data_IF_280359212411
#
_entry.id   IF_280359212411
#
_cell.length_a   1.000
_cell.length_b   1.000
_cell.length_c   1.000
_cell.angle_alpha   90.00
_cell.angle_beta   90.00
_cell.angle_gamma   90.00
#
_symmetry.space_group_name_H-M   'P 1'
#
loop_
_entity.id
_entity.type
_entity.pdbx_description
1 polymer ?
#
# COMPACT_ATOMS: atom_id res chain seq x y z
N UNK A 1 73.72 33.34 12.71
CA UNK A 1 72.40 33.80 11.95
C UNK A 1 71.53 32.25 12.53
N UNK A 2 70.46 33.47 12.90
CA UNK A 2 69.15 32.97 13.49
C UNK A 2 68.60 31.68 12.92
N UNK A 3 68.35 30.68 13.85
CA UNK A 3 67.18 29.20 13.36
C UNK A 3 66.01 29.79 13.85
N UNK A 4 64.73 29.96 12.82
CA UNK A 4 63.38 30.00 13.52
C UNK A 4 63.17 28.61 13.57
N UNK A 5 62.39 28.88 15.39
CA UNK A 5 61.58 27.41 15.78
C UNK A 5 60.23 27.79 15.70
N UNK A 6 59.58 26.87 14.43
CA UNK A 6 58.23 26.86 14.08
C UNK A 6 57.03 27.00 15.21
N UNK A 7 56.08 27.51 15.44
CA UNK A 7 55.26 27.18 16.49
C UNK A 7 53.92 27.00 15.55
N UNK A 8 53.77 25.63 15.24
CA UNK A 8 52.39 25.42 14.81
C UNK A 8 51.05 26.02 15.56
N UNK A 9 50.57 26.68 15.57
CA UNK A 9 48.96 27.04 16.07
C UNK A 9 48.08 25.75 15.49
N UNK A 10 47.34 25.19 16.65
CA UNK A 10 46.11 24.56 16.22
C UNK A 10 45.12 25.10 15.78
N UNK A 11 44.07 24.76 14.54
CA UNK A 11 43.18 25.42 14.52
C UNK A 11 41.72 25.20 15.13
N UNK A 12 41.58 26.35 16.28
CA UNK A 12 40.20 26.12 17.07
C UNK A 12 39.44 25.52 15.98
N UNK A 13 38.65 24.30 16.67
CA UNK A 13 37.41 23.57 16.38
C UNK A 13 35.75 24.47 16.78
N UNK A 14 35.69 24.91 15.41
CA UNK A 14 34.57 25.77 15.58
C UNK A 14 33.27 24.75 15.27
N UNK A 15 32.59 24.40 17.12
CA UNK A 15 31.53 24.48 17.49
C UNK A 15 29.98 24.22 16.87
N UNK A 16 29.98 23.93 15.37
CA UNK A 16 28.66 24.40 14.96
C UNK A 16 27.48 23.88 15.33
N UNK A 17 26.72 25.31 15.91
CA UNK A 17 25.77 25.35 16.83
C UNK A 17 24.52 24.65 15.83
N UNK A 18 23.38 23.48 16.39
CA UNK A 18 22.14 23.37 15.14
C UNK A 18 21.43 24.39 14.95
N UNK A 19 21.45 23.65 13.11
CA UNK A 19 20.73 25.09 13.17
C UNK A 19 19.18 25.24 13.32
N UNK A 20 19.02 26.38 13.96
CA UNK A 20 17.83 26.77 14.35
C UNK A 20 16.47 26.63 13.58
N UNK A 21 15.88 25.68 13.55
CA UNK A 21 14.48 25.11 12.79
C UNK A 21 14.32 26.85 12.43
N UNK A 22 13.48 26.57 11.22
CA UNK A 22 12.90 27.69 10.67
C UNK A 22 11.80 28.23 10.73
N UNK A 23 11.15 29.47 11.20
CA UNK A 23 9.69 29.94 11.21
C UNK A 23 8.80 29.25 10.63
N UNK A 24 8.85 28.59 9.48
CA UNK A 24 8.19 27.73 8.92
C UNK A 24 7.91 26.49 8.96
N UNK A 25 9.33 26.08 9.43
CA UNK A 25 9.33 24.72 9.56
C UNK A 25 8.60 24.39 10.91
N UNK A 26 8.83 25.60 12.10
CA UNK A 26 7.97 25.22 13.44
C UNK A 26 6.43 25.24 13.19
N UNK A 27 5.71 26.51 12.51
CA UNK A 27 4.39 26.55 11.88
C UNK A 27 3.74 25.14 11.12
N UNK A 28 4.79 24.58 10.56
CA UNK A 28 4.45 23.08 10.16
C UNK A 28 4.12 21.65 11.02
N UNK A 29 5.51 21.86 11.54
CA UNK A 29 5.26 20.80 12.75
C UNK A 29 4.12 21.00 13.70
N UNK A 30 4.01 22.46 14.39
CA UNK A 30 2.60 22.75 14.38
C UNK A 30 1.10 22.20 13.93
N UNK A 31 1.22 22.44 12.85
CA UNK A 31 0.13 22.15 12.31
C UNK A 31 0.37 20.73 12.11
N UNK A 32 0.94 20.38 11.89
CA UNK A 32 0.84 18.47 12.09
C UNK A 32 0.59 18.35 13.53
N UNK A 33 1.31 18.54 14.68
CA UNK A 33 0.80 17.94 16.13
C UNK A 33 -0.99 18.10 16.03
N UNK A 34 -1.04 19.61 15.90
CA UNK A 34 -2.58 19.86 15.90
C UNK A 34 -3.83 18.94 14.90
N UNK A 35 -3.00 18.48 14.07
CA UNK A 35 -3.67 17.47 12.76
C UNK A 35 -4.04 15.98 13.68
N UNK A 36 -2.56 15.48 14.17
CA UNK A 36 -2.34 14.37 14.92
C UNK A 36 -3.52 14.12 16.05
N UNK A 37 -3.24 15.85 16.82
CA UNK A 37 -4.20 15.76 18.35
C UNK A 37 -5.89 15.70 17.78
N UNK A 38 -6.08 16.65 16.67
CA UNK A 38 -7.83 16.59 16.07
C UNK A 38 -8.03 14.98 15.80
N UNK A 39 -6.79 14.34 15.09
CA UNK A 39 -7.19 12.53 14.56
C UNK A 39 -7.33 11.91 16.07
N UNK A 40 -6.57 12.28 17.07
CA UNK A 40 -6.42 11.45 18.42
C UNK A 40 -8.29 11.66 18.83
N UNK A 41 -8.10 12.91 19.33
CA UNK A 41 -9.19 13.60 19.87
C UNK A 41 -10.84 12.78 18.98
N UNK A 42 -10.94 12.83 17.43
CA UNK A 42 -12.03 12.15 17.15
C UNK A 42 -12.35 11.21 16.92
N UNK A 43 -10.69 10.22 17.20
CA UNK A 43 -11.09 8.75 17.59
C UNK A 43 -11.55 8.51 18.63
N UNK A 44 -11.23 8.93 19.49
CA UNK A 44 -11.89 9.25 20.70
C UNK A 44 -13.22 9.58 21.03
N UNK A 45 -13.41 10.18 20.84
CA UNK A 45 -15.22 10.94 20.44
C UNK A 45 -15.87 9.71 19.53
N UNK A 46 -15.40 9.19 18.66
CA UNK A 46 -15.81 8.04 17.61
C UNK A 46 -15.87 7.06 18.85
N UNK A 47 -15.23 6.69 19.10
CA UNK A 47 -15.07 4.88 20.38
C UNK A 47 -16.51 5.42 21.48
N UNK A 48 -16.15 6.56 21.76
CA UNK A 48 -17.13 7.01 22.95
C UNK A 48 -18.43 6.86 22.71
N UNK A 49 -18.97 7.73 20.85
CA UNK A 49 -20.12 7.54 20.65
C UNK A 49 -20.55 6.04 20.45
N UNK A 50 -19.53 4.68 20.15
CA UNK A 50 -19.67 3.81 19.94
C UNK A 50 -19.88 2.84 21.02
N UNK A 51 -19.49 3.36 21.60
CA UNK A 51 -19.95 2.60 23.43
C UNK A 51 -21.12 2.67 23.83
N UNK A 52 -21.47 3.98 23.96
CA UNK A 52 -22.96 4.65 23.95
C UNK A 52 -23.93 3.92 22.99
N UNK A 53 -23.91 3.73 21.75
CA UNK A 53 -24.46 3.36 20.77
C UNK A 53 -24.71 1.82 21.29
N UNK A 54 -23.52 0.66 21.81
CA UNK A 54 -23.63 -0.26 21.83
C UNK A 54 -24.68 -0.56 23.29
N UNK A 55 -24.29 0.24 24.04
CA UNK A 55 -24.93 -0.02 25.40
C UNK A 55 -26.57 0.83 25.46
N UNK A 56 -26.75 1.36 24.58
CA UNK A 56 -28.14 2.07 23.85
C UNK A 56 -29.13 0.35 23.67
N UNK A 57 -28.42 -0.21 22.43
CA UNK A 57 -28.81 -1.50 21.59
C UNK A 57 -28.83 -2.81 22.66
N UNK A 58 -27.80 -2.64 23.45
CA UNK A 58 -27.89 -4.00 24.71
C UNK A 58 -29.22 -3.89 25.66
N UNK A 59 -29.14 -2.44 25.94
CA UNK A 59 -30.66 -1.61 27.04
C UNK A 59 -31.96 -2.24 25.76
N UNK A 60 -31.92 -1.50 24.66
CA UNK A 60 -33.34 -2.02 24.43
C UNK A 60 -33.43 -3.41 23.59
N UNK A 61 -32.23 -4.76 23.85
CA UNK A 61 -32.71 -5.95 23.16
C UNK A 61 -32.95 -6.50 24.30
N UNK A 62 -32.36 -6.13 25.60
CA UNK A 62 -32.88 -6.55 26.84
C UNK A 62 -34.21 -5.92 27.81
N UNK A 63 -34.69 -5.00 27.13
CA UNK A 63 -36.23 -4.82 27.29
C UNK A 63 -36.92 -5.39 26.05
N UNK A 64 -36.54 -5.55 25.32
CA UNK A 64 -37.17 -6.55 24.29
C UNK A 64 -37.36 -7.59 24.80
N UNK A 65 -36.42 -8.29 25.52
CA UNK A 65 -36.40 -9.72 25.69
C UNK A 65 -36.94 -10.14 27.30
N UNK A 66 -37.27 -9.08 27.76
CA UNK A 66 -38.00 -8.76 29.37
C UNK A 66 -39.47 -9.03 28.84
N UNK A 67 -39.87 -8.29 28.17
CA UNK A 67 -41.39 -8.63 27.27
C UNK A 67 -41.75 -9.42 26.63
N UNK A 68 -41.09 -10.40 26.13
CA UNK A 68 -41.50 -11.85 25.42
C UNK A 68 -41.39 -12.62 26.53
N UNK A 69 -42.17 -13.46 25.93
CA UNK A 69 -42.67 -15.17 26.61
C UNK A 69 -40.96 -16.35 26.79
N UNK A 70 -40.91 -16.99 27.59
CA UNK A 70 -40.03 -17.65 27.23
C UNK A 70 -39.57 -19.00 26.06
N UNK A 71 -40.24 -18.81 25.36
CA UNK A 71 -40.71 -19.38 23.70
C UNK A 71 -40.09 -18.53 22.85
N UNK A 72 -40.71 -17.26 23.09
CA UNK A 72 -40.07 -16.24 21.78
C UNK A 72 -38.44 -15.83 22.51
N UNK A 73 -38.35 -15.96 23.58
CA UNK A 73 -36.65 -15.89 23.57
C UNK A 73 -36.15 -16.91 23.77
N UNK A 74 -36.30 -17.85 23.40
CA UNK A 74 -35.81 -18.82 22.99
C UNK A 74 -35.76 -19.11 21.45
N UNK A 75 -36.42 -18.64 20.62
CA UNK A 75 -36.50 -18.34 19.28
C UNK A 75 -35.69 -17.41 18.53
N UNK A 76 -36.19 -16.33 19.30
CA UNK A 76 -34.51 -15.15 19.63
C UNK A 76 -33.25 -15.33 19.44
N UNK A 77 -33.09 -16.28 20.58
CA UNK A 77 -31.70 -16.72 20.96
C UNK A 77 -31.37 -17.64 19.53
N UNK A 78 -32.20 -18.62 19.40
CA UNK A 78 -31.73 -19.54 18.07
C UNK A 78 -31.55 -18.59 16.65
N UNK A 79 -32.67 -17.87 16.42
CA UNK A 79 -32.26 -16.62 15.20
C UNK A 79 -31.12 -16.47 15.35
N UNK A 80 -30.62 -15.45 16.41
CA UNK A 80 -29.27 -14.74 16.70
C UNK A 80 -28.25 -15.76 16.77
N UNK A 81 -27.81 -16.58 16.84
CA UNK A 81 -27.26 -18.00 16.75
C UNK A 81 -26.80 -18.20 14.79
N UNK A 82 -27.69 -18.45 14.41
CA UNK A 82 -27.73 -18.83 12.94
C UNK A 82 -27.53 -17.59 12.36
N UNK A 83 -28.30 -15.96 13.06
CA UNK A 83 -27.42 -15.30 12.03
C UNK A 83 -26.01 -15.01 11.79
N UNK A 84 -25.50 -15.38 12.82
CA UNK A 84 -23.95 -15.72 13.54
C UNK A 84 -23.21 -16.54 12.73
N UNK A 85 -24.09 -17.23 12.77
CA UNK A 85 -23.26 -18.76 11.78
C UNK A 85 -23.10 -18.37 10.41
N UNK A 86 -24.46 -17.71 10.11
CA UNK A 86 -24.40 -17.30 8.33
C UNK A 86 -23.42 -16.27 8.20
N UNK A 87 -22.97 -15.66 9.03
CA UNK A 87 -21.91 -13.86 8.88
C UNK A 87 -20.51 -15.04 9.39
N UNK A 88 -20.20 -15.74 10.23
CA UNK A 88 -19.12 -16.68 10.28
C UNK A 88 -18.75 -17.28 9.13
N UNK A 89 -19.52 -18.34 8.22
CA UNK A 89 -19.37 -18.82 7.27
C UNK A 89 -19.41 -17.98 5.50
N UNK A 90 -19.98 -16.98 5.59
CA UNK A 90 -19.98 -15.89 4.58
C UNK A 90 -18.73 -15.36 4.96
N UNK A 91 -17.98 -15.40 6.05
CA UNK A 91 -16.27 -15.02 6.09
C UNK A 91 -15.26 -15.82 6.18
N UNK A 92 -16.05 -16.97 5.97
CA UNK A 92 -14.56 -18.44 6.17
C UNK A 92 -14.52 -18.78 4.44
N UNK A 93 -15.80 -18.23 3.88
CA UNK A 93 -15.81 -18.79 2.47
C UNK A 93 -15.37 -17.53 1.63
N UNK A 94 -15.56 -16.62 1.92
CA UNK A 94 -14.92 -15.10 1.35
C UNK A 94 -13.28 -15.46 1.90
N UNK A 95 -12.81 -15.32 2.54
CA UNK A 95 -11.56 -15.79 2.67
C UNK A 95 -10.97 -17.13 2.49
N UNK A 96 -11.54 -18.45 1.92
CA UNK A 96 -11.40 -19.28 1.30
C UNK A 96 -10.95 -18.94 -0.21
N UNK A 97 -11.73 -18.23 -0.56
CA UNK A 97 -12.00 -17.65 -1.89
C UNK A 97 -10.71 -16.92 -2.67
N UNK A 98 -10.21 -15.64 -1.35
CA UNK A 98 -9.39 -14.98 -1.47
C UNK A 98 -8.01 -15.39 -1.65
N UNK A 99 -7.78 -16.65 -0.64
CA UNK A 99 -6.72 -17.68 -0.51
C UNK A 99 -6.31 -18.57 -1.69
N UNK A 100 -7.60 -18.63 -2.93
CA UNK A 100 -7.01 -19.41 -4.41
C UNK A 100 -6.37 -17.95 -4.87
N UNK A 101 -6.26 -16.86 -4.76
CA UNK A 101 -5.63 -15.92 -5.13
C UNK A 101 -4.20 -16.33 -5.31
N UNK A 102 -3.21 -16.84 -4.22
CA UNK A 102 -1.73 -17.14 -3.94
C UNK A 102 -1.56 -18.25 -4.97
N UNK A 103 -2.89 -18.95 -5.79
CA UNK A 103 -2.40 -20.06 -6.32
C UNK A 103 -2.68 -19.86 -7.72
N UNK A 104 -3.03 -18.98 -7.96
CA UNK A 104 -3.63 -18.37 -9.35
C UNK A 104 -2.15 -18.11 -10.63
N UNK A 105 -2.38 -19.00 -11.63
CA UNK A 105 -1.47 -19.12 -12.77
C UNK A 105 -0.86 -17.79 -13.23
N UNK A 106 -1.52 -16.81 -13.30
CA UNK A 106 -0.74 -15.43 -13.77
C UNK A 106 -0.36 -14.47 -12.19
N UNK A 107 0.56 -14.32 -12.56
CA UNK A 107 1.15 -13.67 -11.34
C UNK A 107 1.69 -12.29 -11.62
N UNK A 108 1.44 -11.16 -11.15
CA UNK A 108 1.75 -9.71 -10.95
C UNK A 108 2.48 -9.07 -9.86
N UNK A 109 3.76 -8.66 -10.31
CA UNK A 109 4.39 -8.14 -9.14
C UNK A 109 3.55 -6.17 -8.99
N UNK A 110 4.12 -5.73 -8.09
CA UNK A 110 4.23 -4.20 -7.79
C UNK A 110 5.38 -3.85 -7.38
N UNK A 111 6.38 -3.56 -8.03
CA UNK A 111 7.62 -2.98 -7.63
C UNK A 111 7.70 -1.78 -7.10
N UNK A 112 7.81 -2.04 -5.51
CA UNK A 112 8.02 -1.05 -4.15
C UNK A 112 9.02 -0.31 -3.86
N UNK A 113 10.18 -0.61 -4.72
CA UNK A 113 11.58 -0.12 -4.48
C UNK A 113 11.80 1.02 -4.94
N UNK A 114 11.42 1.73 -4.64
CA UNK A 114 10.66 3.21 -5.58
C UNK A 114 11.00 4.77 -4.39
N UNK A 115 11.26 3.83 -3.04
CA UNK A 115 11.40 4.53 -1.53
C UNK A 115 12.22 5.72 -1.84
N UNK A 116 11.86 6.85 -1.16
CA UNK A 116 12.52 8.11 -1.41
C UNK A 116 11.83 9.10 -2.56
N UNK A 117 11.42 8.43 -4.04
CA UNK A 117 11.14 9.09 -5.00
C UNK A 117 9.51 10.00 -4.93
N UNK A 118 8.54 9.59 -3.87
CA UNK A 118 7.72 9.94 -3.52
C UNK A 118 7.62 11.11 -2.12
N UNK A 119 6.65 11.78 -2.52
CA UNK A 119 6.00 12.74 -1.71
C UNK A 119 5.25 11.72 -0.34
N UNK A 120 4.49 12.56 0.59
CA UNK A 120 4.17 11.35 1.65
C UNK A 120 2.59 11.37 1.07
N UNK A 121 2.24 12.67 0.78
CA UNK A 121 0.69 12.49 0.01
C UNK A 121 0.68 11.59 -1.65
N UNK A 122 1.70 11.17 -2.04
CA UNK A 122 1.80 10.05 -3.48
C UNK A 122 1.99 8.63 -2.65
N UNK A 123 2.82 8.90 -1.99
CA UNK A 123 2.78 7.54 -0.64
C UNK A 123 1.71 7.27 -0.20
N UNK A 124 0.74 7.85 0.22
CA UNK A 124 -0.86 7.44 0.31
C UNK A 124 -1.38 7.18 -0.59
N UNK A 125 -1.12 8.03 -1.75
CA UNK A 125 -2.10 7.81 -2.80
C UNK A 125 -1.59 6.09 -3.25
N UNK A 126 -0.50 5.87 -3.73
CA UNK A 126 0.32 4.65 -3.75
C UNK A 126 -0.58 3.15 -2.66
N UNK A 127 -0.61 3.55 -1.19
CA UNK A 127 -1.17 2.56 -1.09
C UNK A 127 -2.97 2.79 -1.28
N UNK A 128 -3.53 3.58 -1.48
CA UNK A 128 -4.77 3.29 -1.94
C UNK A 128 -4.94 2.85 -2.93
N UNK A 129 -4.04 2.69 -3.78
CA UNK A 129 -4.20 2.14 -5.85
C UNK A 129 -3.89 0.78 -5.13
N UNK A 130 -2.64 0.18 -4.21
CA UNK A 130 -2.62 -1.35 -3.46
C UNK A 130 -3.82 -1.84 -3.55
N UNK A 131 -4.58 -0.60 -2.18
CA UNK A 131 -6.26 -1.72 -1.82
C UNK A 131 -7.05 -1.80 -3.34
N UNK A 132 -7.16 -1.07 -4.04
CA UNK A 132 -7.84 -1.32 -5.31
C UNK A 132 -6.87 -2.52 -6.18
N UNK A 133 -6.10 -2.14 -6.20
CA UNK A 133 -5.38 -3.28 -6.59
C UNK A 133 -5.42 -5.08 -6.21
N UNK A 134 -5.26 -5.06 -5.45
CA UNK A 134 -5.46 -5.78 -4.41
C UNK A 134 -6.79 -6.72 -4.25
N UNK A 135 -7.98 -5.58 -4.21
CA UNK A 135 -9.66 -5.94 -4.43
C UNK A 135 -9.44 -6.53 -5.59
N UNK A 136 -9.43 -5.85 -6.94
CA UNK A 136 -9.42 -6.79 -8.29
C UNK A 136 -8.56 -8.25 -8.27
N UNK A 137 -7.37 -8.47 -7.74
CA UNK A 137 -6.57 -9.25 -7.51
C UNK A 137 -7.35 -10.71 -7.55
N UNK A 138 -7.87 -10.31 -6.18
CA UNK A 138 -8.72 -11.86 -5.49
C UNK A 138 -10.47 -11.69 -5.48
N UNK A 139 -11.05 -10.53 -6.33
CA UNK A 139 -12.30 -10.75 -6.30
C UNK A 139 -12.67 -10.97 -7.92
N UNK A 140 -11.60 -11.25 -8.91
CA UNK A 140 -11.90 -10.83 -10.46
C UNK A 140 -12.46 -12.51 -10.48
N UNK A 141 -13.38 -12.32 -11.82
CA UNK A 141 -13.50 -14.07 -12.58
C UNK A 141 -12.34 -14.90 -12.54
N UNK A 142 -11.09 -13.98 -13.30
CA UNK A 142 -9.62 -14.57 -12.99
C UNK A 142 -9.36 -14.32 -11.92
N UNK A 143 -8.99 -14.61 -11.04
CA UNK A 143 -7.77 -14.46 -9.65
C UNK A 143 -6.14 -13.67 -10.06
N UNK A 144 -5.73 -13.30 -9.80
CA UNK A 144 -4.21 -13.27 -10.10
C UNK A 144 -3.44 -13.16 -9.11
N UNK A 145 -2.45 -13.89 -8.78
CA UNK A 145 -1.55 -13.49 -7.80
C UNK A 145 -0.43 -12.68 -7.54
N UNK A 146 -0.95 -11.58 -6.67
CA UNK A 146 -0.35 -10.24 -6.44
C UNK A 146 0.98 -10.77 -5.25
N UNK A 147 1.76 -9.79 -5.76
CA UNK A 147 3.17 -10.09 -5.26
C UNK A 147 3.96 -8.38 -5.11
N UNK A 148 3.61 -8.13 -3.94
CA UNK A 148 4.19 -7.25 -2.98
C UNK A 148 5.81 -6.75 -2.73
N UNK A 149 6.60 -6.51 -3.59
CA UNK A 149 8.28 -6.98 -3.70
C UNK A 149 8.90 -5.36 -3.23
N UNK A 150 9.92 -5.26 -2.74
CA UNK A 150 10.60 -4.15 -2.80
C UNK A 150 10.51 -3.10 -1.66
N UNK A 151 9.22 -2.99 -0.69
CA UNK A 151 9.29 -2.43 0.15
C UNK A 151 9.67 -2.38 1.19
N UNK A 152 10.38 -1.56 1.68
CA UNK A 152 11.26 -0.96 2.55
C UNK A 152 11.92 0.48 3.41
N UNK A 153 11.77 0.22 4.62
CA UNK A 153 12.39 1.52 5.27
C UNK A 153 10.88 2.47 5.37
N UNK A 154 10.48 4.12 4.79
CA UNK A 154 9.45 4.85 5.27
C UNK A 154 8.23 4.08 4.37
N UNK A 155 8.39 3.13 3.46
CA UNK A 155 6.98 2.99 2.23
C UNK A 155 6.77 1.75 3.32
N UNK A 156 7.81 0.84 3.96
CA UNK A 156 7.13 -0.16 4.63
C UNK A 156 6.31 0.46 6.38
N UNK A 157 7.00 1.12 6.91
CA UNK A 157 6.28 1.78 7.73
C UNK A 157 4.85 2.10 7.78
N UNK A 158 4.72 2.76 6.14
CA UNK A 158 3.48 3.93 5.56
C UNK A 158 2.61 2.92 5.43
N UNK A 159 3.06 1.21 4.99
CA UNK A 159 1.43 0.38 4.49
C UNK A 159 1.60 -0.11 5.92
N UNK A 160 2.39 -0.67 6.88
CA UNK A 160 2.05 -0.92 8.16
C UNK A 160 0.81 -0.10 8.52
N UNK A 161 1.72 1.46 8.90
CA UNK A 161 0.53 2.37 9.30
C UNK A 161 -0.62 2.77 8.29
N UNK A 162 -0.39 2.57 7.59
CA UNK A 162 -2.17 3.18 7.26
C UNK A 162 -2.90 1.95 6.46
N UNK A 163 -2.05 1.15 6.01
CA UNK A 163 -2.73 -0.02 5.62
C UNK A 163 -2.87 -0.88 6.25
N UNK A 164 -3.33 -1.24 7.52
CA UNK A 164 -3.08 -2.39 8.43
C UNK A 164 -3.50 -3.68 7.58
N UNK A 165 -4.36 -3.69 7.08
CA UNK A 165 -5.09 -4.84 6.78
C UNK A 165 -4.43 -5.46 5.62
N UNK A 166 -3.03 -5.36 5.13
CA UNK A 166 -2.41 -5.51 4.12
C UNK A 166 -1.66 -6.98 4.86
N UNK A 167 -1.70 -6.92 6.46
CA UNK A 167 -0.64 -8.29 6.60
C UNK A 167 -2.04 -9.55 6.37
N UNK A 168 -3.13 -9.70 6.17
CA UNK A 168 -4.47 -10.42 6.12
C UNK A 168 -4.29 -10.61 4.74
N UNK A 169 -3.82 -9.62 3.67
CA UNK A 169 -3.82 -10.34 2.11
C UNK A 169 -3.85 -11.26 1.75
N UNK A 170 -4.15 -12.36 0.89
CA UNK A 170 -3.62 -13.24 0.04
C UNK A 170 -2.98 -12.63 -0.99
N UNK A 171 -1.50 -12.28 -0.81
CA UNK A 171 -0.66 -11.76 -1.64
C UNK A 171 0.71 -12.20 -0.87
N UNK A 172 1.68 -12.31 -1.76
CA UNK A 172 2.91 -12.45 -1.53
C UNK A 172 3.69 -11.18 -0.94
N UNK A 173 4.60 -10.74 -0.18
CA UNK A 173 5.05 -9.86 -0.18
C UNK A 173 6.59 -10.26 0.79
N UNK A 174 7.46 -8.98 0.20
CA UNK A 174 8.95 -9.49 0.80
C UNK A 174 9.61 -7.94 0.79
N UNK A 175 10.57 -7.85 1.15
CA UNK A 175 11.72 -6.46 1.08
C UNK A 175 12.53 -6.70 0.27
N UNK A 176 12.69 -8.34 -0.60
CA UNK A 176 13.69 -8.54 -1.80
C UNK A 176 13.14 -7.36 -2.99
N UNK A 177 13.57 -6.97 -3.59
CA UNK A 177 13.31 -6.70 -5.01
C UNK A 177 13.46 -7.36 -6.22
N UNK A 178 12.45 -7.05 -7.09
CA UNK A 178 11.94 -8.24 -7.73
C UNK A 178 13.14 -9.12 -8.89
N UNK A 179 14.43 -8.38 -8.95
CA UNK A 179 15.63 -9.11 -9.32
C UNK A 179 15.62 -10.52 -8.39
N UNK A 180 15.97 -9.98 -6.66
CA UNK A 180 16.49 -10.65 -6.02
C UNK A 180 15.20 -12.12 -5.68
N UNK A 181 14.08 -11.89 -6.04
CA UNK A 181 13.28 -12.25 -5.41
C UNK A 181 13.05 -13.41 -6.57
N UNK A 182 13.17 -13.23 -7.96
CA UNK A 182 13.24 -14.09 -8.89
C UNK A 182 14.47 -14.58 -9.79
N UNK A 183 15.40 -14.38 -9.45
CA UNK A 183 17.01 -14.67 -9.54
C UNK A 183 17.18 -15.65 -10.70
N UNK A 184 16.23 -16.83 -10.00
CA UNK A 184 16.12 -18.15 -11.47
C UNK A 184 14.90 -17.75 -12.79
N UNK A 185 14.28 -17.00 -12.51
CA UNK A 185 13.51 -16.77 -13.87
C UNK A 185 13.66 -15.32 -14.32
N UNK A 186 14.27 -14.30 -14.32
CA UNK A 186 14.66 -13.12 -14.66
C UNK A 186 14.26 -13.10 -16.06
N UNK A 187 14.32 -14.32 -17.04
CA UNK A 187 13.67 -14.31 -18.60
C UNK A 187 12.20 -14.79 -18.62
N UNK A 188 11.35 -14.78 -17.15
CA UNK A 188 9.83 -14.55 -17.18
C UNK A 188 9.34 -13.24 -16.90
N UNK A 189 10.34 -12.30 -16.57
CA UNK A 189 9.83 -10.97 -16.12
C UNK A 189 9.52 -10.21 -17.29
N UNK A 190 8.21 -9.84 -17.21
CA UNK A 190 7.96 -8.63 -18.65
C UNK A 190 7.71 -7.24 -17.55
N UNK A 191 8.30 -6.45 -17.60
CA UNK A 191 8.19 -5.16 -16.54
C UNK A 191 7.17 -3.89 -17.89
N UNK A 192 6.20 -3.95 -17.34
CA UNK A 192 5.04 -2.81 -17.96
C UNK A 192 5.29 -1.53 -18.07
N UNK A 193 5.79 -0.75 -19.06
CA UNK A 193 6.03 0.53 -18.93
C UNK A 193 5.34 1.16 -19.76
N UNK A 194 5.23 2.55 -19.97
CA UNK A 194 5.14 3.36 -21.55
C UNK A 194 5.50 4.00 -22.39
N UNK A 195 7.16 3.45 -21.83
CA UNK A 195 8.29 3.97 -22.46
C UNK A 195 8.74 3.00 -23.31
N UNK A 196 8.06 1.69 -23.41
CA UNK A 196 8.42 0.48 -24.19
C UNK A 196 8.67 1.07 -25.32
N UNK A 197 9.32 0.24 -25.98
CA UNK A 197 8.85 0.14 -27.79
C UNK A 197 8.03 -0.97 -28.13
N UNK A 198 7.63 -1.99 -27.65
CA UNK A 198 7.04 -3.02 -27.36
C UNK A 198 5.48 -2.99 -27.12
N UNK A 199 4.78 -3.51 -27.54
CA UNK A 199 3.38 -3.38 -27.29
C UNK A 199 2.69 -4.93 -26.83
N UNK A 200 1.70 -4.84 -25.57
CA UNK A 200 1.19 -6.70 -25.33
C UNK A 200 0.56 -6.28 -25.61
N UNK A 201 -0.05 -7.45 -26.65
CA UNK A 201 -0.89 -7.96 -27.11
C UNK A 201 -1.84 -8.65 -26.69
N UNK A 202 -1.28 -9.92 -25.64
CA UNK A 202 -1.97 -11.18 -24.81
C UNK A 202 -1.28 -11.41 -23.63
N UNK A 203 -1.83 -11.67 -22.48
CA UNK A 203 -1.05 -12.10 -21.03
C UNK A 203 -0.96 -13.07 -20.91
N UNK A 204 0.49 -13.91 -20.97
CA UNK A 204 1.32 -15.45 -21.17
C UNK A 204 1.04 -15.82 -19.25
N UNK A 205 0.16 -16.84 -19.37
CA UNK A 205 0.16 -17.19 -17.59
C UNK A 205 1.42 -17.83 -17.34
N UNK A 206 2.65 -17.98 -17.85
CA UNK A 206 4.29 -18.61 -17.79
C UNK A 206 5.24 -17.25 -17.60
N UNK A 207 4.27 -15.72 -17.83
CA UNK A 207 5.32 -14.94 -17.83
C UNK A 207 4.93 -14.04 -16.44
N UNK A 208 5.83 -13.49 -15.71
CA UNK A 208 5.64 -12.62 -14.47
C UNK A 208 5.65 -11.32 -14.83
N UNK A 209 4.18 -10.40 -14.74
CA UNK A 209 4.35 -9.01 -14.80
C UNK A 209 4.62 -8.25 -13.95
N UNK A 210 5.23 -6.79 -14.00
CA UNK A 210 5.50 -6.22 -13.46
C UNK A 210 5.16 -5.25 -13.47
N UNK A 211 4.58 -4.36 -12.29
CA UNK A 211 4.13 -2.62 -12.62
C UNK A 211 5.36 -1.94 -11.64
N UNK A 212 5.02 -0.61 -11.94
CA UNK A 212 5.83 0.30 -11.05
C UNK A 212 5.18 0.79 -10.11
N UNK A 213 5.55 0.72 -8.87
CA UNK A 213 4.25 0.70 -7.39
C UNK A 213 5.03 2.57 -7.08
N UNK A 214 5.12 3.38 -7.78
CA UNK A 214 5.09 4.60 -8.16
C UNK A 214 4.22 5.53 -8.60
N UNK A 215 3.73 6.82 -7.44
CA UNK A 215 2.72 7.79 -7.91
C UNK A 215 3.87 9.05 -8.35
N UNK A 216 4.19 9.66 -9.43
CA UNK A 216 4.98 10.81 -9.64
C UNK A 216 4.70 11.59 -10.51
N UNK A 217 3.46 11.24 -11.14
CA UNK A 217 2.61 12.16 -12.37
C UNK A 217 3.52 12.32 -13.52
N UNK A 218 4.62 10.96 -13.67
CA UNK A 218 5.45 11.19 -14.76
C UNK A 218 6.66 12.51 -14.90
N UNK A 219 7.07 12.68 -13.57
CA UNK A 219 7.97 13.57 -13.57
C UNK A 219 9.52 12.79 -13.65
N UNK A 220 9.40 11.02 -13.33
CA UNK A 220 10.51 10.31 -13.45
C UNK A 220 10.23 10.11 -14.69
N UNK A 221 10.33 10.11 -15.65
CA UNK A 221 10.75 9.38 -17.52
C UNK A 221 11.63 8.42 -17.57
N UNK A 222 10.75 7.35 -18.15
CA UNK A 222 11.66 6.54 -18.30
C UNK A 222 12.47 5.32 -17.04
N UNK A 223 11.89 5.67 -15.95
CA UNK A 223 12.17 5.24 -14.82
C UNK A 223 12.42 3.64 -14.49
N UNK A 224 10.77 3.04 -14.81
CA UNK A 224 10.27 1.85 -14.76
C UNK A 224 10.89 1.33 -16.35
N UNK A 225 11.45 1.45 -17.48
CA UNK A 225 12.09 1.18 -18.21
C UNK A 225 13.81 1.33 -18.16
N UNK A 226 13.89 2.02 -17.45
CA UNK A 226 15.50 1.78 -17.52
C UNK A 226 15.68 1.09 -16.42
N UNK A 227 15.14 0.67 -15.42
CA UNK A 227 14.93 -0.12 -14.51
C UNK A 227 15.34 -1.42 -14.90
N UNK A 228 14.61 -1.92 -15.97
CA UNK A 228 14.10 -3.28 -16.55
C UNK A 228 15.29 -3.88 -17.20
N UNK A 229 15.45 -2.38 -18.48
CA UNK A 229 16.95 -2.74 -18.68
C UNK A 229 18.48 -3.42 -18.31
N UNK A 230 18.27 -2.25 -17.18
CA UNK A 230 19.40 -2.85 -16.52
C UNK A 230 19.26 -4.18 -15.76
N UNK A 231 18.30 -4.77 -15.56
CA UNK A 231 18.01 -5.85 -14.82
C UNK A 231 17.70 -6.97 -16.25
N UNK A 232 17.96 -6.46 -17.32
CA UNK A 232 18.00 -7.14 -18.90
C UNK A 232 16.89 -8.29 -18.26
N UNK A 233 15.94 -7.53 -18.49
CA UNK A 233 14.62 -8.01 -18.39
C UNK A 233 13.21 -7.63 -19.52
N UNK A 234 12.56 -8.68 -20.00
CA UNK A 234 11.29 -7.87 -21.16
C UNK A 234 10.76 -6.86 -20.87
N UNK A 235 10.22 -5.85 -21.76
CA UNK A 235 9.12 -4.81 -21.41
C UNK A 235 8.12 -4.89 -22.25
N UNK A 236 7.20 -4.22 -21.87
CA UNK A 236 6.40 -4.23 -22.94
C UNK A 236 4.99 -2.91 -22.58
N UNK A 237 4.70 -2.18 -23.20
CA UNK A 237 3.49 -1.58 -23.07
C UNK A 237 2.01 -1.76 -22.93
N UNK A 238 1.22 -1.40 -22.39
CA UNK A 238 -0.26 -1.80 -22.54
C UNK A 238 -0.98 -1.11 -23.57
N UNK A 239 -1.70 -1.76 -24.45
CA UNK A 239 -2.76 -1.39 -25.96
C UNK A 239 -3.65 -0.66 -25.40
N UNK A 240 -3.26 0.45 -24.82
CA UNK A 240 -4.30 1.75 -24.68
C UNK A 240 -4.58 2.68 -25.08
N UNK A 241 -3.69 3.12 -26.38
CA UNK A 241 -4.00 3.94 -27.40
C UNK A 241 -5.02 3.42 -28.41
N UNK A 242 -5.28 2.65 -28.45
CA UNK A 242 -6.69 1.53 -29.52
C UNK A 242 -7.44 1.93 -29.43
N UNK A 243 -7.67 1.99 -27.51
CA UNK A 243 -8.97 1.56 -26.96
C UNK A 243 -9.85 2.66 -25.69
N UNK A 244 -8.65 3.84 -25.55
CA UNK A 244 -8.77 4.69 -24.44
C UNK A 244 -9.09 6.22 -25.13
N UNK A 245 -9.60 6.61 -25.20
CA UNK A 245 -9.70 8.28 -25.41
C UNK A 245 -9.41 9.14 -24.12
N UNK A 246 -8.53 9.22 -23.48
CA UNK A 246 -7.86 9.96 -22.59
C UNK A 246 -8.21 11.43 -22.59
N UNK A 247 -9.39 12.36 -21.81
CA UNK A 247 -9.25 13.37 -21.38
C UNK A 247 -7.87 14.22 -21.27
N UNK A 248 -7.07 13.28 -20.32
CA UNK A 248 -5.50 14.05 -19.83
C UNK A 248 -4.72 13.07 -20.16
N UNK A 249 -3.66 13.40 -20.56
CA UNK A 249 -2.66 12.67 -21.47
C UNK A 249 -2.60 11.11 -20.89
N UNK A 250 -1.78 10.06 -21.65
CA UNK A 250 -1.86 8.82 -21.40
C UNK A 250 -0.56 8.82 -20.75
N UNK A 251 -0.27 9.38 -20.31
CA UNK A 251 1.14 10.07 -19.89
C UNK A 251 2.12 11.09 -20.70
N UNK A 252 2.33 12.29 -19.82
CA UNK A 252 2.43 13.44 -21.28
C UNK A 252 3.28 13.26 -21.46
N UNK A 253 4.13 13.01 -22.34
CA UNK A 253 5.35 13.44 -23.09
C UNK A 253 4.99 14.60 -23.86
N UNK A 254 5.68 15.67 -22.82
CA UNK A 254 5.89 17.30 -23.34
C UNK A 254 7.40 16.74 -23.79
#
# INVERSE_FOLDING_TARGET
MEQPSDNEAAPAEEQQAPAAVSKRQMKRLQKMERQEENKRAKKAAEKEQRQQSLEKKRAEIGKMLDGMTEEERDQWHQQQKEKKQQVMAARQATKARNQQALSAPQQVVIDMDFAGMMSPSEVKSLLQQLSYSYSAAVSGKQQLHLHLLGATGDLEAALHRQLPGHVHWAATKSERNFKEYFQERLQDLVYLTADSPDELSELDSSKVYIIGGIVDRNRHKGICYQRAKEAGIATAKLPIAQHIKLQTSAVSLA
#
